data_IF_417798409136
#
_entry.id   IF_417798409136
#
_cell.length_a   1.000
_cell.length_b   1.000
_cell.length_c   1.000
_cell.angle_alpha   90.00
_cell.angle_beta   90.00
_cell.angle_gamma   90.00
#
_symmetry.space_group_name_H-M   'P 1'
#
loop_
_entity.id
_entity.type
_entity.pdbx_description
1 polymer ?
#
# COMPACT_ATOMS: atom_id res chain seq x y z
N UNK A 1 9.64 6.52 33.10
CA UNK A 1 9.03 6.21 31.48
C UNK A 1 9.27 4.79 30.70
N UNK A 2 8.58 3.95 29.87
CA UNK A 2 9.08 2.89 29.63
C UNK A 2 9.52 3.12 28.10
N UNK A 3 10.53 2.67 28.05
CA UNK A 3 10.91 2.80 25.91
C UNK A 3 10.04 2.04 25.58
N UNK A 4 9.11 2.16 24.85
CA UNK A 4 8.60 1.52 24.07
C UNK A 4 9.28 1.00 22.86
N UNK A 5 9.67 -0.46 23.11
CA UNK A 5 10.99 -0.43 22.10
C UNK A 5 9.57 -1.09 20.60
N UNK A 6 9.37 -0.27 19.92
CA UNK A 6 8.87 -0.23 18.38
C UNK A 6 9.60 -1.10 17.84
N UNK A 7 8.92 -2.68 17.39
CA UNK A 7 9.57 -3.89 16.42
C UNK A 7 9.95 -2.80 15.35
N UNK A 8 10.59 -3.18 14.40
CA UNK A 8 11.17 -2.39 13.68
C UNK A 8 10.48 -3.76 12.49
N UNK A 9 9.84 -2.58 11.63
CA UNK A 9 8.62 -3.02 10.55
C UNK A 9 9.51 -3.28 9.48
N UNK A 10 9.26 -4.72 8.92
CA UNK A 10 9.66 -5.00 7.66
C UNK A 10 9.16 -4.85 6.23
N UNK A 11 9.70 -4.65 5.18
CA UNK A 11 9.36 -4.63 4.17
C UNK A 11 8.48 -5.49 2.97
N UNK A 12 7.62 -6.33 3.19
CA UNK A 12 7.16 -7.04 2.57
C UNK A 12 7.87 -7.50 1.29
N UNK A 13 7.38 -6.49 0.10
CA UNK A 13 7.92 -6.44 -1.12
C UNK A 13 9.30 -6.75 -1.14
N UNK A 14 10.47 -6.70 -0.06
CA UNK A 14 11.45 -6.21 0.18
C UNK A 14 12.04 -7.74 0.62
N UNK A 15 11.34 -8.45 1.11
CA UNK A 15 11.51 -10.30 1.42
C UNK A 15 11.08 -11.15 0.77
N UNK A 16 10.04 -10.36 -0.19
CA UNK A 16 9.61 -11.40 -1.46
C UNK A 16 10.47 -11.12 -2.56
N UNK A 17 11.38 -10.37 -2.34
CA UNK A 17 12.01 -10.03 -3.63
C UNK A 17 11.51 -9.29 -4.96
N UNK A 18 10.26 -8.77 -4.47
CA UNK A 18 9.50 -8.19 -5.87
C UNK A 18 10.26 -6.80 -6.42
N UNK A 19 10.22 -7.27 -7.55
CA UNK A 19 10.78 -6.43 -8.55
C UNK A 19 10.01 -5.18 -8.84
N UNK A 20 9.19 -5.19 -9.21
CA UNK A 20 7.83 -4.06 -9.70
C UNK A 20 6.26 -4.47 -9.17
N UNK A 21 5.76 -3.30 -8.61
CA UNK A 21 4.28 -3.53 -8.00
C UNK A 21 3.71 -3.03 -9.47
N UNK A 22 2.42 -4.29 -9.53
CA UNK A 22 1.36 -3.95 -11.13
C UNK A 22 0.29 -3.36 -10.47
N UNK A 23 -0.62 -2.75 -11.15
CA UNK A 23 -1.94 -2.17 -11.09
C UNK A 23 -3.17 -3.10 -11.01
N UNK A 24 -2.45 -4.24 -11.45
CA UNK A 24 -3.43 -5.58 -12.04
C UNK A 24 -3.56 -6.32 -10.56
N UNK A 25 -2.50 -6.27 -9.59
CA UNK A 25 -2.66 -7.25 -8.71
C UNK A 25 -3.39 -6.85 -7.49
N UNK A 26 -5.01 -6.59 -7.93
CA UNK A 26 -5.96 -6.03 -6.71
C UNK A 26 -6.10 -6.59 -5.35
N UNK A 27 -5.57 -7.61 -5.23
CA UNK A 27 -5.26 -8.14 -4.12
C UNK A 27 -4.56 -7.81 -3.00
N UNK A 28 -3.08 -7.23 -3.67
CA UNK A 28 -1.80 -6.89 -3.14
C UNK A 28 -2.20 -5.09 -2.44
N UNK A 29 -2.75 -4.86 -3.54
CA UNK A 29 -3.07 -3.06 -3.33
C UNK A 29 -4.65 -2.93 -2.68
N UNK A 30 -4.95 -3.70 -2.38
CA UNK A 30 -6.29 -3.66 -1.47
C UNK A 30 -6.13 -3.50 0.04
N UNK A 31 -4.76 -4.48 0.55
CA UNK A 31 -3.92 -4.44 1.75
C UNK A 31 -3.15 -2.96 2.06
N UNK A 32 -2.93 -2.79 0.81
CA UNK A 32 -2.55 -1.22 0.82
C UNK A 32 -3.49 0.74 1.01
N UNK A 33 -4.65 -0.41 1.46
CA UNK A 33 -5.98 0.81 1.12
C UNK A 33 -6.70 0.90 2.15
N UNK A 34 -6.71 2.15 2.87
CA UNK A 34 -7.87 1.96 4.21
C UNK A 34 -9.74 1.57 3.67
N UNK A 35 -10.43 1.32 4.74
CA UNK A 35 -11.74 1.23 4.11
C UNK A 35 -12.40 1.97 3.26
N UNK A 36 -12.00 3.37 4.04
CA UNK A 36 -12.38 4.66 3.25
C UNK A 36 -11.92 4.45 1.82
N UNK A 37 -11.09 3.35 1.56
CA UNK A 37 -10.22 4.13 -0.11
C UNK A 37 -8.78 4.78 -0.09
N UNK A 38 -8.54 4.89 1.34
CA UNK A 38 -6.81 6.09 1.20
C UNK A 38 -5.65 5.06 1.22
N UNK A 39 -4.88 5.55 0.63
CA UNK A 39 -3.80 4.70 0.84
C UNK A 39 -3.17 5.32 2.35
N UNK A 40 -2.52 3.66 2.50
CA UNK A 40 -2.08 3.94 3.75
C UNK A 40 -0.91 4.52 3.77
N UNK A 41 -0.42 5.17 4.89
CA UNK A 41 0.96 5.79 4.98
C UNK A 41 2.14 4.35 5.50
N UNK A 42 3.54 4.72 4.83
CA UNK A 42 4.79 3.37 4.87
C UNK A 42 5.00 3.85 6.20
N UNK A 43 4.53 4.40 7.34
CA UNK A 43 4.60 4.40 8.57
C UNK A 43 4.20 3.32 9.59
N UNK A 44 3.12 2.79 8.56
CA UNK A 44 1.55 2.01 9.40
C UNK A 44 2.23 0.36 8.74
N UNK A 45 3.02 0.49 7.20
CA UNK A 45 2.79 -0.89 6.67
C UNK A 45 4.30 -1.19 6.26
N UNK A 46 5.44 0.26 7.32
CA UNK A 46 6.98 -0.47 6.86
C UNK A 46 7.51 -1.21 5.68
N UNK A 47 6.44 -0.09 4.72
CA UNK A 47 6.82 -0.44 2.99
C UNK A 47 7.98 0.96 2.89
N UNK A 48 9.46 0.19 2.21
CA UNK A 48 10.54 1.31 1.29
C UNK A 48 10.18 2.35 0.93
N UNK A 49 10.80 3.23 0.70
CA UNK A 49 9.81 4.73 0.07
C UNK A 49 10.19 4.47 -1.33
N UNK A 50 11.07 3.77 -2.03
CA UNK A 50 10.74 3.49 -3.28
C UNK A 50 10.05 2.29 -3.87
N UNK A 51 8.94 1.31 -2.98
CA UNK A 51 8.22 0.56 -3.12
C UNK A 51 6.60 0.92 -2.52
N UNK A 52 6.65 2.58 -1.49
CA UNK A 52 5.48 3.06 -1.29
C UNK A 52 5.19 4.23 -2.33
N UNK A 53 6.03 4.79 -3.39
CA UNK A 53 6.22 5.54 -4.74
C UNK A 53 5.88 4.70 -5.59
N UNK A 54 5.65 3.30 -5.72
CA UNK A 54 5.24 2.43 -6.88
C UNK A 54 4.08 1.97 -6.07
N UNK A 55 3.62 1.54 -5.32
CA UNK A 55 2.28 0.96 -4.61
C UNK A 55 1.16 2.74 -5.07
N UNK A 56 1.60 3.91 -4.63
CA UNK A 56 1.18 5.15 -5.16
C UNK A 56 0.85 4.97 -6.63
N UNK A 57 1.54 4.74 -7.47
CA UNK A 57 1.55 5.04 -8.30
C UNK A 57 0.46 3.85 -9.09
N UNK A 58 0.92 2.64 -8.83
CA UNK A 58 -0.35 1.67 -9.17
C UNK A 58 -1.66 2.02 -9.03
N UNK A 59 -1.55 1.81 -7.40
CA UNK A 59 -3.35 2.37 -6.67
C UNK A 59 -4.00 3.15 -7.65
N UNK A 60 -3.00 4.57 -7.82
CA UNK A 60 -4.08 5.37 -8.49
C UNK A 60 -4.40 5.06 -10.54
N UNK A 61 -3.33 4.43 -10.75
CA UNK A 61 -3.65 3.60 -12.01
C UNK A 61 -5.03 2.75 -12.53
N UNK A 62 -5.01 1.94 -11.04
CA UNK A 62 -6.34 1.00 -11.20
C UNK A 62 -7.56 1.72 -10.79
N UNK A 63 -7.44 2.96 -9.73
CA UNK A 63 -8.64 3.65 -9.87
C UNK A 63 -8.56 4.13 -11.01
N UNK A 64 -8.20 4.67 -11.97
CA UNK A 64 -8.73 5.26 -13.40
C UNK A 64 -9.32 4.16 -13.83
N UNK A 65 -8.51 3.18 -13.63
CA UNK A 65 -9.38 1.79 -14.34
C UNK A 65 -10.53 1.41 -14.19
N UNK A 66 -11.46 1.62 -12.77
CA UNK A 66 -12.31 1.34 -12.08
C UNK A 66 -11.89 0.24 -11.14
N UNK A 67 -10.65 -0.53 -11.08
CA UNK A 67 -10.42 -1.82 -10.25
C UNK A 67 -10.21 -1.63 -9.20
N UNK A 68 -9.70 -0.45 -8.62
CA UNK A 68 -10.46 0.47 -7.12
C UNK A 68 -10.85 1.37 -7.09
N UNK A 69 -12.04 1.18 -5.71
CA UNK A 69 -12.62 2.51 -5.55
C UNK A 69 -11.78 4.41 -5.20
N UNK A 70 -12.49 5.24 -5.24
CA UNK A 70 -12.07 6.66 -4.54
C UNK A 70 -12.36 6.41 -3.47
N UNK A 71 -13.36 6.20 -2.94
CA UNK A 71 -14.12 6.04 -1.56
C UNK A 71 -14.71 5.01 -1.27
N UNK A 72 -15.07 4.82 -0.22
CA UNK A 72 -16.54 3.93 0.12
C UNK A 72 -17.60 4.42 -0.54
N UNK A 73 -18.33 6.03 -0.36
CA UNK A 73 -19.60 5.99 -0.93
C UNK A 73 -19.38 5.95 -2.30
N UNK A 74 -18.71 5.15 -3.39
CA UNK A 74 -18.64 5.69 -4.35
C UNK A 74 -19.74 4.18 -4.87
N UNK A 75 -21.07 4.73 -5.75
CA UNK A 75 -21.84 3.65 -6.43
C UNK A 75 -21.41 3.80 -7.44
#
# INVERSE_FOLDING_TARGET
>A
MARFFRRRKFCRFTAEGVKQIDYKDIEVLKSYITETGKIVPSRITGTKARYQRQLATAIKRARYLALLPYSDSHQ
#
